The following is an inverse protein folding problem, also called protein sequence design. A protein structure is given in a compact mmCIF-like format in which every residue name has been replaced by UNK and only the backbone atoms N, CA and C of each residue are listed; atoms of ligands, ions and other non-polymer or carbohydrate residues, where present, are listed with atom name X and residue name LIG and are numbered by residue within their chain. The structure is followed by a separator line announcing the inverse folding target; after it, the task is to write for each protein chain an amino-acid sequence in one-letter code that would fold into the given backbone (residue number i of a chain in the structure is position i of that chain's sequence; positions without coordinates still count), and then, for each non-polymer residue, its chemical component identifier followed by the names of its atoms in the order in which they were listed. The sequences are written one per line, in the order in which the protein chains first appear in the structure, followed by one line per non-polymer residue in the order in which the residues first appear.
data_IF_007173565387
#
_entry.id   IF_007173565387
#
_cell.length_a   1.000
_cell.length_b   1.000
_cell.length_c   1.000
_cell.angle_alpha   90.00
_cell.angle_beta   90.00
_cell.angle_gamma   90.00
#
_symmetry.space_group_name_H-M   'P 1'
#
loop_
_entity.id
_entity.type
_entity.pdbx_description
1 polymer ?
#
# COMPACT_ATOMS: atom_id res chain seq x y z
N UNK A 1 -5.05 18.14 7.33
CA UNK A 1 -5.72 17.09 6.73
C UNK A 1 -5.56 16.32 7.99
N UNK A 2 -6.84 15.37 8.37
CA UNK A 2 -6.62 14.69 9.67
C UNK A 2 -5.53 13.43 9.82
N UNK A 3 -5.23 13.28 10.99
CA UNK A 3 -3.80 11.73 10.31
C UNK A 3 -4.14 11.10 11.65
N UNK A 4 -4.19 9.54 11.71
CA UNK A 4 -3.91 8.70 12.38
C UNK A 4 -2.60 8.15 13.22
N UNK A 5 -2.48 7.49 14.07
CA UNK A 5 -1.44 7.06 14.39
C UNK A 5 -1.65 5.21 14.11
N UNK A 6 -0.83 4.72 13.46
CA UNK A 6 -0.94 3.36 13.44
C UNK A 6 -0.71 2.36 14.31
N UNK A 7 -0.64 1.36 15.08
CA UNK A 7 0.23 0.76 16.34
C UNK A 7 1.35 0.56 16.20
N UNK A 8 2.26 1.10 15.06
CA UNK A 8 3.44 0.72 14.82
C UNK A 8 4.15 2.30 15.43
N UNK A 9 3.11 3.14 15.36
CA UNK A 9 3.92 4.80 15.27
C UNK A 9 3.79 5.65 13.99
N UNK A 10 4.14 4.86 12.88
CA UNK A 10 3.39 5.29 11.93
C UNK A 10 2.72 6.23 11.51
N UNK A 11 2.46 7.70 10.97
CA UNK A 11 1.42 8.63 10.97
C UNK A 11 1.12 8.56 9.75
N UNK A 12 -0.62 8.39 9.08
CA UNK A 12 -1.15 7.89 7.93
C UNK A 12 -2.35 8.55 8.16
N UNK A 13 -2.60 9.70 6.72
CA UNK A 13 -3.76 10.52 6.49
C UNK A 13 -4.61 10.20 6.50
N UNK A 14 -6.06 10.52 6.73
CA UNK A 14 -7.11 9.25 7.12
C UNK A 14 -8.14 9.52 5.33
N UNK A 15 -7.65 10.33 4.56
CA UNK A 15 -8.02 10.46 3.31
C UNK A 15 -6.73 10.10 2.38
N UNK A 16 -7.14 9.49 1.03
CA UNK A 16 -6.07 9.34 -0.01
C UNK A 16 -6.73 9.22 -0.88
N UNK A 17 -5.96 9.70 -2.03
CA UNK A 17 -6.39 9.54 -3.30
C UNK A 17 -6.18 8.00 -4.32
N UNK A 18 -7.05 7.31 -4.73
CA UNK A 18 -6.75 6.09 -5.59
C UNK A 18 -6.38 6.12 -7.21
N UNK A 19 -5.70 5.51 -7.60
CA UNK A 19 -5.26 5.30 -8.87
C UNK A 19 -5.61 3.98 -9.22
N UNK A 20 -6.55 3.28 -8.73
CA UNK A 20 -7.28 2.13 -9.71
C UNK A 20 -8.37 2.53 -10.75
N UNK A 21 -7.87 1.97 -11.79
CA UNK A 21 -9.10 2.66 -13.17
C UNK A 21 -7.93 3.71 -14.29
N UNK A 22 -7.07 4.38 -13.57
CA UNK A 22 -6.52 5.53 -14.13
C UNK A 22 -5.65 4.78 -15.11
N UNK A 23 -5.16 5.75 -16.50
CA UNK A 23 -4.41 4.97 -17.68
C UNK A 23 -3.33 6.13 -17.91
N UNK A 24 -2.63 6.36 -18.76
CA UNK A 24 -2.01 6.61 -19.83
C UNK A 24 -1.14 8.08 -18.91
N UNK A 25 -1.09 8.99 -19.71
CA UNK A 25 -0.67 10.42 -19.08
C UNK A 25 -1.34 10.62 -17.62
N UNK A 26 -2.71 10.90 -17.69
CA UNK A 26 -3.94 11.56 -17.02
C UNK A 26 -3.05 10.92 -15.34
N UNK A 27 -2.86 9.88 -15.47
CA UNK A 27 -2.43 9.34 -14.06
C UNK A 27 -1.67 10.16 -13.35
N UNK A 28 -0.38 10.75 -14.04
CA UNK A 28 0.59 11.46 -13.50
C UNK A 28 -0.12 12.80 -13.34
N UNK A 29 -0.82 13.60 -14.02
CA UNK A 29 -1.57 14.51 -14.01
C UNK A 29 -2.24 14.64 -12.66
N UNK A 30 -3.41 13.58 -12.56
CA UNK A 30 -4.07 13.48 -11.54
C UNK A 30 -3.52 13.67 -9.89
N UNK A 31 -2.41 12.43 -9.82
CA UNK A 31 -1.58 12.36 -8.62
C UNK A 31 -0.72 13.79 -8.62
N UNK A 32 -0.04 14.32 -9.18
CA UNK A 32 0.17 15.57 -9.06
C UNK A 32 -1.00 16.45 -8.71
N UNK A 33 -1.67 16.64 -9.28
CA UNK A 33 -3.09 17.97 -9.28
C UNK A 33 -4.00 17.36 -7.74
N UNK A 34 -3.65 16.14 -7.57
CA UNK A 34 -4.46 15.96 -6.15
C UNK A 34 -3.39 16.45 -5.01
N UNK A 35 -2.26 15.88 -4.94
CA UNK A 35 -0.86 16.26 -4.21
C UNK A 35 -0.84 18.07 -3.87
N UNK A 36 -1.17 18.76 -4.94
CA UNK A 36 -1.18 20.02 -4.50
C UNK A 36 -2.10 20.63 -4.26
N UNK A 37 -3.20 19.73 -4.20
CA UNK A 37 -4.74 20.15 -3.62
C UNK A 37 -4.97 19.68 -2.31
N UNK A 38 -4.18 19.54 -1.67
CA UNK A 38 -3.65 18.56 -0.34
C UNK A 38 -4.05 17.36 0.13
N UNK A 39 -3.90 16.12 -0.80
CA UNK A 39 -4.07 15.09 -0.59
C UNK A 39 -2.28 14.76 -0.03
N UNK A 40 -2.71 13.75 0.33
CA UNK A 40 -1.09 13.60 0.95
C UNK A 40 -0.69 12.50 1.16
N UNK A 41 -1.87 10.97 1.24
CA UNK A 41 -1.85 9.61 0.79
C UNK A 41 -2.08 9.35 -0.41
N UNK A 42 -1.25 8.38 -1.38
CA UNK A 42 -1.30 7.97 -2.58
C UNK A 42 -1.09 6.38 -2.45
N UNK A 43 -2.53 5.77 -2.78
CA UNK A 43 -2.97 4.25 -2.79
C UNK A 43 -2.78 4.04 -4.77
N UNK A 44 -1.84 3.22 -4.40
CA UNK A 44 -1.63 2.23 -5.83
C UNK A 44 -1.39 0.55 -5.91
N UNK A 45 -1.19 0.48 -6.66
CA UNK A 45 -0.48 -1.51 -6.51
C UNK A 45 0.39 -1.85 -7.67
N UNK A 46 0.76 -2.92 -8.01
CA UNK A 46 1.49 -3.82 -8.86
C UNK A 46 0.42 -4.12 -9.76
N UNK A 47 -0.55 -4.30 -9.55
CA UNK A 47 -1.57 -5.21 -10.29
C UNK A 47 -2.37 -3.65 -11.35
N UNK A 48 -2.05 -2.38 -11.13
CA UNK A 48 -2.41 -1.17 -11.61
C UNK A 48 -1.96 -0.89 -12.88
N UNK A 49 -0.50 -1.46 -13.02
CA UNK A 49 -0.07 -1.26 -14.23
C UNK A 49 0.55 0.50 -14.20
N UNK A 50 0.29 1.20 -13.19
CA UNK A 50 0.45 3.06 -13.42
C UNK A 50 1.46 3.36 -12.49
N UNK A 51 1.98 2.44 -11.50
CA UNK A 51 3.05 3.28 -10.39
C UNK A 51 4.20 3.82 -11.10
N UNK A 52 5.02 3.54 -12.20
CA UNK A 52 6.01 4.40 -13.55
C UNK A 52 5.34 5.36 -13.16
N UNK A 53 4.01 5.83 -13.43
CA UNK A 53 3.32 7.37 -13.62
C UNK A 53 2.99 8.01 -12.78
N UNK A 54 2.46 6.72 -11.95
CA UNK A 54 2.09 7.78 -10.13
C UNK A 54 3.60 7.84 -9.33
N UNK A 55 4.61 7.70 -9.78
CA UNK A 55 5.86 8.16 -9.26
C UNK A 55 5.97 9.26 -10.09
N UNK A 56 6.16 9.91 -11.22
CA UNK A 56 6.15 10.88 -12.08
C UNK A 56 5.35 11.98 -11.53
N UNK A 57 3.80 11.84 -11.37
CA UNK A 57 2.69 12.50 -10.67
C UNK A 57 3.61 12.89 -9.26
N UNK A 58 4.31 12.38 -8.60
CA UNK A 58 4.79 12.63 -7.28
C UNK A 58 5.55 13.41 -7.58
N UNK A 59 6.72 13.36 -8.26
CA UNK A 59 7.89 13.93 -8.12
C UNK A 59 7.42 15.76 -9.12
N UNK A 60 6.38 15.65 -10.37
CA UNK A 60 5.51 16.88 -10.68
C UNK A 60 4.83 17.41 -9.32
N UNK A 61 4.53 16.79 -8.35
CA UNK A 61 3.71 17.63 -7.80
C UNK A 61 4.81 18.90 -6.85
N UNK A 62 6.25 18.58 -6.81
CA UNK A 62 6.93 19.53 -6.15
C UNK A 62 6.96 19.39 -4.74
N UNK A 63 6.13 18.78 -3.90
CA UNK A 63 6.20 18.22 -2.51
C UNK A 63 7.87 17.35 -2.01
N UNK A 64 8.01 17.81 -1.47
CA UNK A 64 9.01 16.64 -0.52
C UNK A 64 8.11 15.27 0.08
N UNK A 65 9.03 14.22 -0.36
CA UNK A 65 9.02 12.76 -0.04
C UNK A 65 8.66 12.40 0.95
N UNK A 66 8.90 12.79 1.80
CA UNK A 66 8.79 12.93 3.87
C UNK A 66 6.98 13.41 3.62
N UNK A 67 6.51 14.64 3.18
CA UNK A 67 5.19 15.03 3.07
C UNK A 67 4.47 13.75 2.32
N UNK A 68 4.76 12.94 1.74
CA UNK A 68 3.49 12.26 0.74
C UNK A 68 3.68 10.73 1.91
N UNK A 69 2.46 10.00 1.86
CA UNK A 69 2.28 9.06 2.45
C UNK A 69 2.00 8.19 1.02
N UNK A 70 2.84 7.25 0.90
CA UNK A 70 2.89 6.51 -0.25
C UNK A 70 2.00 4.55 0.20
N UNK A 71 1.53 4.17 -0.47
CA UNK A 71 0.50 2.97 -0.06
C UNK A 71 0.89 2.23 -1.34
N UNK A 72 1.16 0.77 -1.52
CA UNK A 72 0.98 0.23 -2.74
C UNK A 72 0.95 -1.09 -2.30
N UNK A 73 0.56 -1.86 -3.01
CA UNK A 73 0.26 -3.36 -2.91
C UNK A 73 0.63 -4.30 -3.48
N UNK A 74 1.38 -5.44 -3.38
CA UNK A 74 2.10 -6.40 -3.93
C UNK A 74 1.06 -7.72 -4.54
N UNK A 75 1.21 -7.70 -5.51
CA UNK A 75 0.20 -8.15 -6.22
C UNK A 75 0.54 -9.79 -6.46
N UNK A 76 -0.68 -10.99 -6.17
CA UNK A 76 -0.24 -12.25 -6.11
C UNK A 76 0.67 -12.85 -6.79
N UNK A 77 0.87 -12.45 -8.39
CA UNK A 77 1.77 -13.05 -9.02
C UNK A 77 3.18 -12.33 -8.84
N UNK A 78 3.74 -11.89 -7.93
CA UNK A 78 4.65 -10.94 -7.42
C UNK A 78 5.14 -12.11 -6.06
N UNK A 79 4.41 -12.98 -5.50
CA UNK A 79 5.01 -13.08 -3.89
C UNK A 79 6.03 -14.19 -3.78
N UNK A 80 6.44 -14.82 -4.77
CA UNK A 80 7.74 -15.52 -4.77
C UNK A 80 8.71 -15.12 -6.06
N UNK A 81 8.73 -13.69 -5.91
CA UNK A 81 9.72 -12.96 -6.54
C UNK A 81 10.56 -12.20 -5.61
N UNK A 82 11.68 -12.60 -5.22
CA UNK A 82 12.62 -12.29 -4.67
C UNK A 82 12.76 -10.88 -4.82
N UNK A 83 12.43 -10.34 -5.81
CA UNK A 83 12.81 -9.17 -5.65
C UNK A 83 11.88 -7.72 -6.07
N UNK A 84 10.51 -8.47 -5.46
CA UNK A 84 9.17 -7.87 -6.05
C UNK A 84 8.92 -6.46 -5.66
N UNK A 85 9.72 -6.24 -4.33
CA UNK A 85 9.77 -4.88 -3.40
C UNK A 85 10.61 -3.86 -3.99
N UNK A 86 11.83 -4.64 -4.61
CA UNK A 86 12.64 -3.43 -5.31
C UNK A 86 12.43 -3.46 -6.63
N UNK A 87 11.12 -3.68 -7.47
CA UNK A 87 11.07 -3.79 -8.58
C UNK A 87 9.65 -2.62 -9.04
N UNK A 88 8.66 -2.61 -7.31
CA UNK A 88 7.95 -1.83 -7.20
C UNK A 88 8.51 -0.21 -6.72
N UNK A 89 9.94 -0.48 -6.09
CA UNK A 89 10.84 0.87 -5.27
C UNK A 89 11.33 1.41 -6.87
N UNK A 90 11.51 1.08 -7.57
CA UNK A 90 12.06 1.29 -8.66
C UNK A 90 11.12 1.56 -10.31
N UNK A 91 9.77 1.23 -10.13
CA UNK A 91 8.81 1.42 -10.61
C UNK A 91 8.33 3.14 -10.18
N UNK A 92 7.73 3.10 -8.76
CA UNK A 92 7.81 4.25 -8.16
C UNK A 92 8.26 5.63 -8.14
N UNK A 93 9.94 5.25 -7.88
CA UNK A 93 11.29 5.90 -8.26
C UNK A 93 11.20 6.57 -7.14
N UNK A 94 11.09 5.65 -5.75
CA UNK A 94 11.42 5.94 -4.57
C UNK A 94 12.39 4.86 -3.77
N UNK A 95 12.51 5.63 -2.16
CA UNK A 95 13.97 4.93 -1.26
C UNK A 95 12.94 3.77 -0.64
N UNK A 96 11.95 4.52 -0.06
CA UNK A 96 10.93 3.83 0.56
C UNK A 96 9.71 4.02 0.77
N UNK A 97 8.65 2.61 1.34
CA UNK A 97 6.90 2.95 0.66
C UNK A 97 6.59 2.46 2.15
N UNK A 98 6.07 3.69 2.48
CA UNK A 98 4.67 4.04 3.60
C UNK A 98 3.77 2.86 4.74
N UNK A 99 3.70 2.25 3.59
CA UNK A 99 2.78 1.08 3.56
C UNK A 99 2.47 0.05 2.47
N UNK A 100 2.78 -0.93 3.07
CA UNK A 100 2.68 -1.66 1.40
C UNK A 100 1.43 -3.41 2.07
N UNK A 101 0.83 -3.71 1.25
CA UNK A 101 -0.38 -4.27 1.55
C UNK A 101 -0.46 -5.40 1.00
N UNK A 102 -0.39 -6.84 0.93
CA UNK A 102 -0.66 -7.93 0.66
C UNK A 102 -1.90 -8.01 -0.14
N UNK A 103 -2.41 -7.88 -1.76
CA UNK A 103 -3.12 -7.28 -2.75
C UNK A 103 -4.77 -8.15 -2.44
N UNK A 104 -3.88 -9.87 -2.48
CA UNK A 104 -5.35 -10.76 -2.22
C UNK A 104 -4.68 -11.83 -1.55
N UNK A 105 -5.72 -12.75 -0.31
CA UNK A 105 -5.45 -13.95 -0.05
C UNK A 105 -5.13 -15.05 -1.52
N UNK A 106 -4.20 -14.81 -2.37
CA UNK A 106 -4.15 -16.12 -3.56
C UNK A 106 -2.74 -16.60 -3.52
N UNK A 107 -2.48 -17.61 -4.20
CA UNK A 107 -1.32 -17.97 -4.55
C UNK A 107 -0.42 -18.00 -2.91
N UNK A 108 0.80 -18.05 -3.12
CA UNK A 108 1.55 -18.17 -1.81
C UNK A 108 2.00 -17.11 -0.75
N UNK A 109 0.40 -16.24 -0.75
CA UNK A 109 0.74 -15.10 0.61
C UNK A 109 1.67 -15.25 1.86
N UNK A 110 1.90 -16.36 2.20
CA UNK A 110 2.92 -16.10 3.51
C UNK A 110 4.12 -15.72 2.68
N UNK A 111 4.81 -16.59 1.82
CA UNK A 111 5.93 -16.01 1.50
C UNK A 111 6.08 -14.62 0.58
N UNK A 112 4.76 -14.14 0.58
CA UNK A 112 4.74 -12.81 -0.03
C UNK A 112 4.87 -11.79 1.07
N UNK A 113 4.29 -12.14 2.68
CA UNK A 113 4.54 -11.30 3.44
C UNK A 113 5.58 -11.55 4.16
N UNK A 114 6.41 -12.85 3.81
CA UNK A 114 7.60 -12.97 4.47
C UNK A 114 8.84 -11.80 3.75
N UNK A 115 8.68 -12.08 2.17
CA UNK A 115 9.03 -11.18 1.62
C UNK A 115 9.02 -9.93 2.00
N UNK A 116 7.79 -9.05 2.39
CA UNK A 116 7.31 -7.38 2.86
C UNK A 116 8.06 -7.67 4.37
N UNK A 117 7.97 -8.52 5.17
CA UNK A 117 8.52 -8.10 6.53
C UNK A 117 10.06 -8.28 6.38
N UNK A 118 11.01 -8.76 5.52
CA UNK A 118 12.82 -8.90 5.14
C UNK A 118 12.47 -7.55 4.88
N UNK A 119 11.83 -7.02 3.74
CA UNK A 119 11.86 -4.96 3.36
C UNK A 119 11.64 -4.35 3.99
N UNK A 120 10.70 -4.80 5.09
CA UNK A 120 10.53 -3.86 6.24
C UNK A 120 11.86 -3.48 7.65
N UNK A 121 12.44 -4.76 7.76
CA UNK A 121 13.26 -4.74 8.43
C UNK A 121 14.80 -4.48 7.75
N UNK A 122 15.06 -4.06 6.44
CA UNK A 122 15.91 -3.41 5.40
C UNK A 122 15.50 -1.40 5.39
N UNK A 123 14.37 -1.52 5.76
CA UNK A 123 13.93 -0.72 6.09
C UNK A 123 13.25 0.60 4.67
N UNK A 124 12.87 -0.58 3.35
CA UNK A 124 12.51 -0.56 2.53
C UNK A 124 10.29 -0.20 2.73
N UNK A 125 10.28 -0.69 3.89
CA UNK A 125 8.92 -0.54 3.78
C UNK A 125 8.68 0.29 5.72
N UNK A 126 8.05 0.99 5.63
CA UNK A 126 7.72 1.78 6.87
C UNK A 126 6.43 0.75 7.85
N UNK A 127 5.33 -0.14 7.20
CA UNK A 127 4.31 -0.51 7.43
C UNK A 127 3.43 -1.50 6.61
N UNK A 128 3.24 -2.92 7.10
CA UNK A 128 2.90 -3.82 6.50
C UNK A 128 1.14 -3.97 6.74
N UNK A 129 0.65 -4.17 5.89
CA UNK A 129 -0.95 -4.50 6.01
C UNK A 129 -1.11 -5.60 4.95
N UNK A 130 -2.80 -5.81 4.60
CA UNK A 130 -3.72 -6.88 4.39
C UNK A 130 -4.49 -6.31 3.62
N UNK A 131 -5.02 -6.55 2.23
CA UNK A 131 -6.20 -5.73 1.60
C UNK A 131 -6.94 -7.40 1.09
N UNK A 132 -8.27 -7.40 1.37
CA UNK A 132 -9.00 -8.17 1.10
C UNK A 132 -8.94 -9.38 1.85
N UNK A 133 -8.41 -9.77 2.80
CA UNK A 133 -8.43 -10.66 3.33
C UNK A 133 -9.80 -11.32 4.41
N UNK A 134 -10.09 -12.71 4.83
CA UNK A 134 -11.02 -12.44 5.53
C UNK A 134 -10.52 -13.13 6.92
N UNK A 135 -11.12 -13.02 8.10
CA UNK A 135 -10.90 -13.12 9.32
C UNK A 135 -9.97 -14.63 9.42
N UNK A 136 -10.43 -15.60 8.97
CA UNK A 136 -9.49 -16.56 9.03
C UNK A 136 -7.86 -16.43 8.58
N UNK A 137 -7.67 -16.18 7.15
CA UNK A 137 -6.94 -15.51 6.70
C UNK A 137 -5.61 -14.77 7.44
N UNK A 138 -6.26 -13.68 8.13
CA UNK A 138 -6.00 -12.64 8.96
C UNK A 138 -4.68 -13.50 9.90
N UNK A 139 -5.67 -13.96 10.76
CA UNK A 139 -5.56 -15.04 11.74
C UNK A 139 -4.14 -16.08 11.47
N UNK A 140 -4.23 -16.49 9.95
CA UNK A 140 -3.08 -17.79 9.47
C UNK A 140 -2.02 -16.95 9.30
N UNK A 141 -1.42 -15.33 8.97
CA UNK A 141 -0.54 -14.47 8.32
C UNK A 141 -0.12 -13.93 10.21
N UNK A 142 -1.21 -13.66 11.21
CA UNK A 142 -0.82 -13.66 12.62
C UNK A 142 -0.04 -14.48 13.04
N UNK A 143 -0.16 -16.00 12.99
CA UNK A 143 0.11 -17.11 13.71
C UNK A 143 1.31 -17.11 13.18
N UNK A 144 2.12 -16.78 12.16
CA UNK A 144 3.30 -16.80 11.40
C UNK A 144 4.36 -15.55 11.47
N UNK A 145 3.98 -14.04 11.49
CA UNK A 145 4.35 -13.13 11.35
C UNK A 145 5.42 -12.50 12.37
N UNK A 146 6.83 -12.22 12.53
CA UNK A 146 7.22 -11.48 13.03
C UNK A 146 6.58 -9.98 13.12
N UNK A 147 6.38 -9.35 12.19
CA UNK A 147 5.76 -8.02 12.41
C UNK A 147 4.19 -7.99 11.85
N UNK A 148 3.59 -7.89 13.23
CA UNK A 148 1.78 -7.74 13.16
C UNK A 148 1.77 -6.82 11.97
N UNK A 149 0.43 -7.08 10.80
CA UNK A 149 0.14 -5.99 10.01
C UNK A 149 -0.57 -4.91 10.62
N UNK A 150 -0.65 -3.59 10.68
CA UNK A 150 -1.32 -2.56 11.23
C UNK A 150 -2.03 -1.69 10.49
N UNK A 151 -2.63 -2.53 9.17
CA UNK A 151 -3.54 -1.89 8.32
C UNK A 151 -4.50 -3.40 7.56
N UNK A 152 -5.50 -3.03 7.61
CA UNK A 152 -6.34 -4.08 6.73
C UNK A 152 -7.43 -2.90 5.68
N UNK A 153 -7.14 -3.12 4.40
CA UNK A 153 -7.83 -2.52 3.10
C UNK A 153 -8.98 -3.50 2.97
N UNK A 154 -10.17 -3.21 2.91
CA UNK A 154 -11.61 -3.79 2.22
C UNK A 154 -12.09 -2.40 2.09
N UNK A 155 -13.11 -3.37 0.54
CA UNK A 155 -14.07 -2.48 0.69
C UNK A 155 -15.05 -2.48 1.28
N UNK A 156 -15.87 -1.03 1.53
CA UNK A 156 -16.42 -0.47 3.00
C UNK A 156 -17.19 0.50 2.39
N UNK A 157 -18.70 0.36 2.20
CA UNK A 157 -19.86 1.46 1.98
C UNK A 157 -20.95 1.06 2.59
N UNK A 158 -22.01 1.90 2.28
CA UNK A 158 -23.40 1.28 3.00
C UNK A 158 -24.00 0.18 2.80
N UNK A 159 -23.84 -0.43 1.76
CA UNK A 159 -24.26 -1.41 1.34
C UNK A 159 -23.45 -3.10 1.15
N UNK A 160 -22.19 -2.41 1.48
CA UNK A 160 -21.03 -3.38 2.32
C UNK A 160 -20.04 -3.02 3.69
N UNK A 161 -20.73 -3.32 4.79
CA UNK A 161 -20.45 -2.71 5.69
C UNK A 161 -19.52 -4.04 6.56
N UNK A 162 -18.69 -4.55 5.97
CA UNK A 162 -17.41 -5.26 6.27
C UNK A 162 -17.30 -5.67 7.61
N UNK A 163 -18.71 -5.77 8.47
CA UNK A 163 -18.54 -5.51 9.58
C UNK A 163 -17.93 -7.02 10.61
N UNK A 164 -17.80 -8.12 10.00
CA UNK A 164 -16.95 -9.50 10.59
C UNK A 164 -15.58 -9.16 10.55
N UNK A 165 -15.12 -7.96 9.61
CA UNK A 165 -13.80 -7.69 9.49
C UNK A 165 -13.29 -6.39 10.84
N UNK A 166 -14.22 -5.50 10.50
CA UNK A 166 -14.05 -4.76 11.60
C UNK A 166 -14.30 -4.93 13.06
N UNK A 167 -15.07 -6.25 13.34
CA UNK A 167 -15.11 -6.58 14.72
C UNK A 167 -13.92 -7.28 15.03
N UNK A 168 -12.81 -7.68 14.16
CA UNK A 168 -11.88 -8.84 14.58
C UNK A 168 -10.83 -7.84 14.93
#
# INVERSE_FOLDING_TARGET
MRIIELSNGVKMPIIGFGTIGQFGKQVEDNVSFALQNGYRLIDTANRYTNEKRVGRGIRKSGLDRKEIFIETKLAPTFYEKSNAVEQTLERLGVEYIDLMLLHHPLNNYIAGYQMMEKAYKEGKIKALGLSNFKVEQIQEILDICEIKPVVMQIECHPYYPAEKVKDF
#
